data_IF_290213839758
#
_entry.id   IF_290213839758
#
_cell.length_a   1.000
_cell.length_b   1.000
_cell.length_c   1.000
_cell.angle_alpha   90.00
_cell.angle_beta   90.00
_cell.angle_gamma   90.00
#
_symmetry.space_group_name_H-M   'P 1'
#
loop_
_entity.id
_entity.type
_entity.pdbx_description
1 polymer ?
#
# COMPACT_ATOMS: atom_id res chain seq x y z
N UNK A 1 36.09 4.80 34.64
CA UNK A 1 35.07 4.07 35.44
C UNK A 1 33.61 4.22 33.84
N UNK A 2 33.61 3.25 33.41
CA UNK A 2 32.72 2.94 32.62
C UNK A 2 31.15 2.53 33.08
N UNK A 3 30.16 2.74 33.34
CA UNK A 3 28.87 2.70 34.15
C UNK A 3 28.01 2.27 32.52
N UNK A 4 28.28 1.27 32.27
CA UNK A 4 27.28 0.87 31.24
C UNK A 4 25.71 -0.22 32.01
N UNK A 5 24.63 0.37 32.27
CA UNK A 5 23.70 -0.22 32.41
C UNK A 5 22.47 -1.12 31.93
N UNK A 6 22.96 -1.88 31.88
CA UNK A 6 22.32 -2.66 30.66
C UNK A 6 20.99 -2.75 31.05
N UNK A 7 20.13 -1.89 30.40
CA UNK A 7 18.41 -1.70 30.46
C UNK A 7 18.06 -2.43 29.56
N UNK A 8 18.25 -4.01 28.95
CA UNK A 8 17.95 -4.54 27.80
C UNK A 8 17.11 -6.03 28.26
N UNK A 9 17.23 -6.59 29.18
CA UNK A 9 16.23 -7.93 29.70
C UNK A 9 14.87 -7.71 29.90
N UNK A 10 14.62 -6.16 30.98
CA UNK A 10 13.75 -6.60 32.21
C UNK A 10 12.18 -6.13 31.25
N UNK A 11 12.39 -5.12 30.27
CA UNK A 11 11.32 -4.24 29.34
C UNK A 11 10.68 -5.64 28.39
N UNK A 12 11.11 -6.39 27.91
CA UNK A 12 10.69 -6.76 26.59
C UNK A 12 9.61 -8.36 27.59
N UNK A 13 10.27 -8.70 28.55
CA UNK A 13 9.62 -9.84 29.53
C UNK A 13 7.97 -9.29 30.30
N UNK A 14 8.10 -8.22 30.93
CA UNK A 14 7.31 -7.37 30.92
C UNK A 14 6.19 -6.61 30.07
N UNK A 15 6.82 -6.71 28.97
CA UNK A 15 5.24 -6.92 27.64
C UNK A 15 5.10 -7.94 27.11
N UNK A 16 5.54 -9.00 27.60
CA UNK A 16 5.50 -10.43 27.29
C UNK A 16 6.21 -11.24 26.45
N UNK A 17 6.86 -10.20 25.62
CA UNK A 17 7.83 -10.85 24.74
C UNK A 17 9.10 -11.26 25.36
N UNK A 18 9.19 -12.80 24.90
CA UNK A 18 10.34 -13.90 25.35
C UNK A 18 11.26 -13.82 23.73
N UNK A 19 12.15 -13.07 23.64
CA UNK A 19 13.35 -12.82 22.65
C UNK A 19 14.11 -13.71 22.83
N UNK A 20 14.28 -14.58 23.92
CA UNK A 20 15.27 -16.01 23.43
C UNK A 20 14.22 -16.85 22.78
N UNK A 21 12.79 -17.34 23.20
CA UNK A 21 11.97 -17.83 22.13
C UNK A 21 12.11 -17.57 20.85
N UNK A 22 11.52 -16.15 20.95
CA UNK A 22 11.42 -15.54 18.94
C UNK A 22 12.92 -15.83 18.37
N UNK A 23 13.86 -15.54 18.76
CA UNK A 23 15.26 -16.34 18.07
C UNK A 23 15.20 -17.71 18.13
N UNK A 24 14.40 -18.42 18.90
CA UNK A 24 14.98 -19.96 18.62
C UNK A 24 13.91 -20.23 17.89
N UNK A 25 12.66 -19.66 17.46
CA UNK A 25 11.99 -19.99 16.75
C UNK A 25 12.22 -19.33 15.26
N UNK A 26 13.19 -18.38 15.14
CA UNK A 26 13.99 -17.84 13.96
C UNK A 26 15.35 -19.03 13.57
N UNK A 27 15.82 -19.59 14.39
CA UNK A 27 16.84 -20.47 14.17
C UNK A 27 16.38 -21.42 14.20
N UNK A 28 14.99 -22.06 14.31
CA UNK A 28 14.48 -23.12 13.87
C UNK A 28 14.27 -23.43 12.03
N UNK A 29 13.97 -21.85 11.50
CA UNK A 29 13.42 -22.01 10.37
C UNK A 29 14.53 -22.44 9.19
N UNK A 30 14.81 -23.82 9.03
CA UNK A 30 15.21 -24.35 8.33
C UNK A 30 15.56 -23.39 6.76
N UNK A 31 16.77 -23.07 6.05
CA UNK A 31 16.53 -22.49 5.17
C UNK A 31 16.40 -23.34 3.91
N UNK A 32 15.34 -24.08 4.12
CA UNK A 32 15.27 -24.79 2.70
C UNK A 32 13.84 -25.12 2.20
N UNK A 33 12.98 -24.71 3.25
CA UNK A 33 11.27 -24.70 2.90
C UNK A 33 11.03 -23.57 2.53
N UNK A 34 10.45 -23.66 1.41
CA UNK A 34 9.76 -22.82 0.10
C UNK A 34 9.19 -21.40 1.32
N UNK A 35 9.20 -20.74 0.44
CA UNK A 35 8.83 -18.80 0.85
C UNK A 35 7.44 -19.40 0.95
N UNK A 36 6.37 -19.86 1.57
CA UNK A 36 5.49 -19.78 2.28
C UNK A 36 5.20 -18.14 1.76
N UNK A 37 4.03 -18.18 0.91
CA UNK A 37 3.27 -17.08 0.46
C UNK A 37 2.98 -16.62 1.74
N UNK A 38 3.93 -15.58 2.17
CA UNK A 38 3.17 -14.67 3.55
C UNK A 38 1.55 -14.10 3.30
N UNK A 39 0.62 -14.94 3.09
CA UNK A 39 -0.50 -14.78 2.64
C UNK A 39 -1.11 -13.55 4.11
N UNK A 40 -0.73 -12.45 3.64
CA UNK A 40 -1.02 -11.06 4.62
C UNK A 40 -2.78 -11.03 4.51
N UNK A 41 -3.48 -12.30 3.83
CA UNK A 41 -5.53 -12.32 3.98
C UNK A 41 -5.27 -13.12 5.15
N UNK A 42 -4.61 -14.09 5.57
CA UNK A 42 -5.02 -14.68 6.83
C UNK A 42 -4.63 -14.00 8.20
N UNK A 43 -3.76 -12.94 8.42
CA UNK A 43 -3.48 -12.79 9.35
C UNK A 43 -4.57 -11.22 9.78
N UNK A 44 -5.28 -10.88 8.58
CA UNK A 44 -6.31 -9.43 8.52
C UNK A 44 -7.09 -10.17 7.42
N UNK A 45 -7.79 -10.82 8.29
CA UNK A 45 -9.40 -11.43 7.47
C UNK A 45 -10.55 -10.07 6.86
N UNK A 46 -10.65 -9.12 7.64
CA UNK A 46 -11.18 -7.68 7.77
C UNK A 46 -10.47 -7.09 6.56
N UNK A 47 -9.24 -7.39 5.67
CA UNK A 47 -8.84 -6.71 4.57
C UNK A 47 -8.75 -8.04 3.47
N UNK A 48 -9.30 -8.61 3.58
CA UNK A 48 -9.52 -9.03 2.42
C UNK A 48 -10.75 -8.66 1.75
N UNK A 49 -9.97 -7.90 0.36
CA UNK A 49 -11.60 -7.61 -0.49
C UNK A 49 -12.62 -8.67 -0.90
N UNK A 50 -13.22 -8.30 0.14
CA UNK A 50 -14.30 -8.89 -0.27
C UNK A 50 -14.74 -7.90 -1.70
N UNK A 51 -15.34 -8.89 -2.73
CA UNK A 51 -15.30 -8.26 -3.85
C UNK A 51 -16.33 -7.22 -3.72
N UNK A 52 -16.29 -5.93 -3.95
CA UNK A 52 -16.92 -4.94 -3.61
C UNK A 52 -17.44 -4.25 -4.87
N UNK A 53 -17.67 -5.38 -5.65
CA UNK A 53 -18.75 -4.77 -6.74
C UNK A 53 -19.99 -4.21 -5.68
N UNK A 54 -19.82 -3.07 -5.64
CA UNK A 54 -20.99 -1.99 -4.54
C UNK A 54 -20.40 -0.74 -4.27
N UNK A 55 -21.53 0.11 -4.09
CA UNK A 55 -21.33 1.69 -3.91
C UNK A 55 -19.99 1.90 -2.86
N UNK A 56 -19.30 2.70 -3.22
CA UNK A 56 -18.23 3.00 -1.63
C UNK A 56 -19.37 3.40 -1.20
N UNK A 57 -20.07 4.23 -0.91
CA UNK A 57 -20.77 4.51 0.46
C UNK A 57 -21.24 3.22 1.08
N UNK A 58 -21.75 2.21 0.61
CA UNK A 58 -22.63 0.95 0.88
C UNK A 58 -21.15 -0.15 1.99
N UNK A 59 -20.13 0.10 1.46
CA UNK A 59 -18.95 -0.03 2.14
C UNK A 59 -18.23 0.29 3.07
N UNK A 60 -18.75 2.27 2.83
CA UNK A 60 -18.29 2.71 3.87
C UNK A 60 -19.30 2.17 5.65
N UNK A 61 -20.53 1.56 5.08
CA UNK A 61 -21.78 1.73 6.20
C UNK A 61 -21.55 0.08 6.43
N UNK A 62 -21.00 -0.45 6.05
CA UNK A 62 -20.73 -2.08 6.31
C UNK A 62 -19.13 -1.53 7.34
N UNK A 63 -18.16 -0.88 7.39
CA UNK A 63 -17.04 -0.54 7.68
C UNK A 63 -17.49 -0.20 9.63
N UNK A 64 -18.85 0.81 9.44
CA UNK A 64 -19.65 1.44 10.42
C UNK A 64 -19.95 0.53 11.62
N UNK A 65 -20.96 -0.87 10.73
CA UNK A 65 -21.46 -1.92 11.60
C UNK A 65 -20.81 -2.53 12.31
N UNK A 66 -19.18 -2.62 11.14
CA UNK A 66 -17.88 -4.03 12.00
C UNK A 66 -17.50 -2.84 13.50
N UNK A 67 -17.58 -1.80 13.50
CA UNK A 67 -16.83 -0.92 14.13
C UNK A 67 -18.05 -0.88 15.56
N UNK A 68 -19.40 -0.74 15.04
CA UNK A 68 -19.82 -0.74 16.16
C UNK A 68 -20.13 -2.24 16.96
N UNK A 69 -20.12 -3.45 16.10
CA UNK A 69 -20.04 -4.98 16.76
C UNK A 69 -18.28 -4.47 17.34
N UNK A 70 -17.45 -3.78 17.48
CA UNK A 70 -16.18 -4.54 18.28
C UNK A 70 -16.24 -3.05 19.26
N UNK A 71 -17.02 -2.80 19.95
CA UNK A 71 -17.30 -1.92 21.35
C UNK A 71 -17.27 -0.40 20.65
N UNK A 72 -17.24 0.22 19.59
CA UNK A 72 -17.10 1.43 19.29
C UNK A 72 -19.20 2.06 19.90
N UNK A 73 -18.56 3.52 20.51
CA UNK A 73 -19.44 4.13 21.52
C UNK A 73 -20.80 4.28 20.43
N UNK A 74 -21.46 3.43 20.89
CA UNK A 74 -23.41 3.78 20.14
C UNK A 74 -23.79 5.23 19.77
N UNK A 75 -23.59 5.48 20.99
CA UNK A 75 -24.23 7.03 21.13
C UNK A 75 -23.15 8.02 19.82
N UNK A 76 -22.12 7.72 19.48
CA UNK A 76 -21.28 8.49 18.42
C UNK A 76 -21.75 8.23 17.36
N UNK A 77 -22.45 6.52 16.89
CA UNK A 77 -22.93 6.44 15.90
C UNK A 77 -23.41 7.10 14.11
N UNK A 78 -24.45 7.90 15.08
CA UNK A 78 -25.29 9.20 14.05
C UNK A 78 -24.10 10.28 13.90
N UNK A 79 -22.82 10.75 14.75
CA UNK A 79 -21.71 11.57 14.60
C UNK A 79 -20.75 10.79 13.37
N UNK A 80 -20.74 9.43 13.39
CA UNK A 80 -19.93 8.63 13.06
C UNK A 80 -20.40 8.82 11.48
N UNK A 81 -21.66 8.26 11.17
CA UNK A 81 -22.25 8.07 10.05
C UNK A 81 -22.34 9.93 9.23
N UNK A 82 -22.46 10.60 10.16
CA UNK A 82 -22.70 11.99 9.40
C UNK A 82 -21.20 12.17 8.69
N UNK A 83 -20.15 12.21 9.59
CA UNK A 83 -18.71 12.14 9.07
C UNK A 83 -18.63 11.53 7.45
N UNK A 84 -18.91 10.20 7.92
CA UNK A 84 -18.71 8.98 6.91
C UNK A 84 -19.63 10.12 5.31
N UNK A 85 -20.47 10.34 5.69
CA UNK A 85 -21.42 10.65 4.66
C UNK A 85 -21.34 11.88 3.66
N UNK A 86 -20.46 12.52 4.95
CA UNK A 86 -20.20 14.18 4.38
C UNK A 86 -19.07 14.47 3.24
N UNK A 87 -17.96 13.31 3.47
CA UNK A 87 -17.62 13.58 2.30
C UNK A 87 -17.24 12.34 1.70
N UNK A 88 -17.25 12.94 0.00
CA UNK A 88 -17.11 11.43 -1.42
C UNK A 88 -15.97 11.40 -1.62
N UNK A 89 -15.02 10.98 -0.49
CA UNK A 89 -13.75 10.66 -0.78
C UNK A 89 -13.08 8.97 -0.67
N UNK A 90 -13.86 8.30 -0.65
CA UNK A 90 -14.16 6.78 -0.67
C UNK A 90 -14.21 6.43 -2.24
N UNK A 91 -13.13 5.79 -1.87
CA UNK A 91 -12.92 4.99 -3.37
C UNK A 91 -12.86 3.19 -3.08
N UNK A 92 -13.62 2.62 -4.03
CA UNK A 92 -13.33 0.90 -3.84
C UNK A 92 -12.23 0.54 -5.06
N UNK A 93 -12.15 1.25 -5.87
CA UNK A 93 -11.42 0.86 -7.27
C UNK A 93 -10.70 1.84 -7.72
N UNK A 94 -9.48 1.91 -8.61
CA UNK A 94 -9.06 3.32 -9.05
C UNK A 94 -10.06 3.91 -9.99
N UNK A 95 -10.02 5.33 -9.45
CA UNK A 95 -11.15 5.77 -10.61
C UNK A 95 -10.68 7.11 -11.80
N UNK A 96 -10.97 7.57 -12.96
CA UNK A 96 -11.28 8.43 -13.77
C UNK A 96 -11.48 9.65 -13.43
N UNK A 97 -10.89 10.15 -11.83
CA UNK A 97 -10.63 11.48 -10.89
C UNK A 97 -9.73 12.25 -12.16
N UNK A 98 -10.32 13.83 -12.53
CA UNK A 98 -9.28 14.29 -13.60
C UNK A 98 -8.32 14.48 -12.79
N UNK A 99 -6.71 14.57 -13.19
CA UNK A 99 -6.17 15.28 -12.14
C UNK A 99 -6.29 16.64 -11.60
N UNK A 100 -5.29 16.55 -9.95
CA UNK A 100 -5.93 18.10 -9.56
C UNK A 100 -5.44 18.99 -10.37
N UNK A 101 -5.76 20.29 -10.45
CA UNK A 101 -6.16 21.60 -11.35
C UNK A 101 -4.85 22.09 -10.28
N UNK A 102 -3.63 21.50 -10.73
CA UNK A 102 -2.20 21.82 -10.15
C UNK A 102 -1.11 21.72 -11.84
N UNK A 103 -0.06 22.86 -12.03
CA UNK A 103 0.70 22.76 -12.83
C UNK A 103 1.95 21.33 -12.78
N UNK A 104 1.60 20.86 -13.57
CA UNK A 104 2.38 19.43 -13.90
C UNK A 104 4.26 19.92 -13.14
N UNK A 105 4.00 18.85 -11.98
CA UNK A 105 5.24 18.59 -11.80
C UNK A 105 6.63 18.79 -12.74
N UNK A 106 7.63 19.65 -12.50
CA UNK A 106 9.08 19.67 -13.55
C UNK A 106 10.15 19.16 -12.50
N UNK A 107 10.42 17.96 -13.03
CA UNK A 107 11.94 17.59 -12.32
C UNK A 107 12.75 18.50 -12.93
N UNK A 108 14.16 18.92 -12.64
CA UNK A 108 15.11 19.05 -12.58
C UNK A 108 16.36 18.18 -12.18
N UNK A 109 16.99 17.82 -13.49
CA UNK A 109 18.29 17.24 -13.31
C UNK A 109 19.33 17.90 -12.72
N UNK A 110 20.23 17.63 -11.67
CA UNK A 110 21.74 18.50 -11.54
C UNK A 110 22.40 17.94 -12.51
N UNK A 111 23.69 18.80 -12.55
CA UNK A 111 24.58 18.94 -13.72
C UNK A 111 25.10 17.69 -13.56
N UNK A 112 25.82 17.39 -14.75
CA UNK A 112 26.14 16.11 -14.79
C UNK A 112 25.56 15.05 -15.18
N UNK A 113 24.11 14.76 -14.47
CA UNK A 113 23.54 13.84 -13.89
C UNK A 113 23.52 13.23 -15.32
N UNK A 114 23.49 11.51 -15.43
CA UNK A 114 23.55 10.43 -16.69
C UNK A 114 22.57 9.54 -16.24
N UNK A 115 21.67 9.61 -17.71
CA UNK A 115 20.52 8.10 -17.47
C UNK A 115 21.40 7.06 -17.20
N UNK A 116 20.51 6.30 -16.48
CA UNK A 116 21.31 5.08 -15.98
C UNK A 116 19.67 4.09 -16.12
N UNK A 117 19.88 2.85 -17.00
CA UNK A 117 19.26 1.70 -17.18
C UNK A 117 19.68 0.57 -16.70
N UNK A 118 18.86 0.08 -15.59
CA UNK A 118 19.04 -1.33 -15.37
C UNK A 118 18.00 -1.96 -15.67
N UNK A 119 18.53 -3.26 -15.51
CA UNK A 119 17.59 -4.60 -15.90
C UNK A 119 16.64 -4.94 -14.96
N UNK A 120 15.77 -4.95 -15.32
CA UNK A 120 14.69 -5.81 -14.59
C UNK A 120 14.70 -6.82 -13.96
N UNK A 121 13.95 -6.76 -12.52
CA UNK A 121 14.12 -7.90 -11.28
C UNK A 121 13.27 -8.61 -12.17
N UNK A 122 13.44 -10.31 -11.73
CA UNK A 122 12.85 -10.96 -11.87
C UNK A 122 11.68 -10.84 -10.94
N UNK A 123 10.13 -11.15 -10.98
CA UNK A 123 9.23 -11.09 -10.21
C UNK A 123 8.85 -12.86 -9.46
N UNK A 124 8.86 -13.06 -8.29
CA UNK A 124 8.01 -14.60 -8.42
C UNK A 124 6.69 -14.46 -8.93
N UNK A 125 6.84 -15.82 -9.34
CA UNK A 125 5.50 -16.36 -10.00
C UNK A 125 3.80 -15.86 -9.80
N UNK A 126 3.56 -15.58 -8.13
CA UNK A 126 1.85 -15.30 -8.22
C UNK A 126 2.09 -14.18 -8.43
N UNK A 127 3.07 -12.98 -8.67
CA UNK A 127 2.86 -11.84 -9.24
C UNK A 127 2.03 -11.51 -10.49
N UNK A 128 2.85 -11.94 -11.46
CA UNK A 128 2.60 -11.65 -12.79
C UNK A 128 1.33 -11.30 -13.22
N UNK A 129 0.24 -11.74 -12.51
CA UNK A 129 -1.04 -11.88 -13.09
C UNK A 129 -1.84 -10.97 -12.45
N UNK A 130 -1.67 -10.23 -11.18
CA UNK A 130 -1.88 -9.29 -10.83
C UNK A 130 -1.38 -7.83 -11.31
N UNK A 131 0.30 -7.77 -11.37
CA UNK A 131 0.47 -6.48 -12.14
C UNK A 131 0.61 -6.40 -13.20
N UNK A 132 -0.07 -7.41 -14.01
CA UNK A 132 -0.47 -7.50 -15.90
C UNK A 132 -1.89 -6.81 -15.79
N UNK A 133 -2.81 -7.18 -14.97
CA UNK A 133 -3.98 -6.46 -14.54
C UNK A 133 -4.36 -4.98 -14.22
N UNK A 134 -3.60 -4.68 -12.96
CA UNK A 134 -2.88 -3.79 -12.49
C UNK A 134 -2.92 -2.49 -13.19
N UNK A 135 -1.62 -2.63 -14.40
CA UNK A 135 -0.95 -2.32 -15.08
C UNK A 135 -1.85 -1.65 -16.31
N UNK A 136 -2.48 -2.69 -16.55
CA UNK A 136 -3.62 -2.11 -17.77
C UNK A 136 -4.56 -1.53 -17.48
N UNK A 137 -4.85 -1.59 -16.34
CA UNK A 137 -5.95 -0.12 -15.62
C UNK A 137 -5.46 1.00 -15.46
N UNK A 138 -4.09 0.75 -15.27
CA UNK A 138 -3.31 2.22 -15.17
C UNK A 138 -2.99 2.86 -16.24
N UNK A 139 -2.62 2.11 -17.73
CA UNK A 139 -2.73 2.43 -19.18
C UNK A 139 -3.94 2.43 -19.37
N UNK A 140 -5.42 2.59 -19.02
CA UNK A 140 -6.40 2.41 -19.54
C UNK A 140 -7.39 3.49 -18.95
N UNK A 141 -6.17 4.05 -17.35
CA UNK A 141 -6.83 5.45 -16.89
C UNK A 141 -6.15 6.47 -17.33
N UNK A 142 -5.12 6.07 -17.76
CA UNK A 142 -3.87 7.12 -19.01
C UNK A 142 -2.87 7.59 -17.90
N UNK A 143 -2.81 6.97 -16.62
CA UNK A 143 -1.86 7.30 -15.81
C UNK A 143 -0.75 6.91 -16.16
N UNK A 144 -0.10 5.94 -16.95
CA UNK A 144 0.79 5.34 -17.77
C UNK A 144 0.54 4.64 -19.37
N UNK A 145 2.17 5.23 -19.76
CA UNK A 145 2.05 5.66 -21.35
C UNK A 145 3.26 4.97 -21.70
N UNK A 146 3.05 4.41 -22.90
CA UNK A 146 4.49 4.09 -23.31
C UNK A 146 5.79 5.67 -23.60
N UNK A 147 6.45 5.31 -23.01
CA UNK A 147 7.38 6.29 -23.59
C UNK A 147 8.34 5.42 -24.61
N UNK A 148 8.29 6.45 -25.52
CA UNK A 148 9.27 6.68 -26.63
C UNK A 148 10.96 7.18 -26.26
N UNK A 149 11.54 6.09 -25.71
CA UNK A 149 13.20 6.60 -25.45
C UNK A 149 13.58 7.58 -26.66
N UNK A 150 13.70 9.15 -26.74
CA UNK A 150 14.02 9.50 -27.19
C UNK A 150 15.52 9.98 -26.91
N UNK A 151 16.44 9.46 -27.23
CA UNK A 151 17.65 10.01 -26.89
C UNK A 151 18.30 11.47 -27.35
N UNK A 152 18.29 12.26 -25.77
CA UNK A 152 18.72 13.47 -26.03
C UNK A 152 17.71 14.90 -25.98
N UNK A 153 16.04 14.45 -25.28
CA UNK A 153 15.60 15.65 -25.39
C UNK A 153 14.69 15.44 -23.66
N UNK A 154 14.96 16.19 -22.93
CA UNK A 154 14.39 16.71 -21.64
C UNK A 154 12.91 15.60 -21.55
N UNK A 155 12.85 14.94 -20.42
CA UNK A 155 11.36 14.20 -20.52
C UNK A 155 10.76 14.80 -20.11
N UNK A 156 9.92 15.21 -20.54
CA UNK A 156 8.59 15.90 -20.26
C UNK A 156 7.63 14.91 -19.70
N UNK A 157 7.51 14.72 -18.19
CA UNK A 157 6.25 13.98 -17.97
C UNK A 157 5.18 15.43 -17.91
N UNK A 158 4.31 15.12 -19.08
CA UNK A 158 3.09 16.18 -19.60
C UNK A 158 2.42 14.70 -18.67
N UNK A 159 1.59 15.07 -17.64
CA UNK A 159 0.31 14.16 -17.12
C UNK A 159 -0.63 14.93 -18.75
N UNK A 160 -1.05 13.90 -19.42
CA UNK A 160 -2.26 14.04 -20.22
C UNK A 160 -3.39 14.66 -20.30
N UNK A 161 -3.37 16.20 -20.21
CA UNK A 161 -4.90 16.36 -20.92
C UNK A 161 -5.44 15.95 -22.00
N UNK A 162 -6.35 14.99 -22.17
CA UNK A 162 -6.75 14.81 -23.36
C UNK A 162 -7.75 15.93 -23.26
N UNK A 163 -7.96 16.19 -24.87
CA UNK A 163 -8.62 17.16 -25.64
C UNK A 163 -10.44 16.92 -25.47
#
# INVERSE_FOLDING_TARGET
MSQNLFLVRDVPTALGIDVDQQLEQLAVRNEDEDEGEIDLRDDLPFLAPSSTDGEPQAAAERLIDVALNHRFPSHLEKQLRAIVRKYEIWRLKLGDVPSANVEPVRIRLREGARAVKRKPWPYPPAAPAFLREFNDKLVELGWVYETQVVVGQALYCLCGCKA
#
